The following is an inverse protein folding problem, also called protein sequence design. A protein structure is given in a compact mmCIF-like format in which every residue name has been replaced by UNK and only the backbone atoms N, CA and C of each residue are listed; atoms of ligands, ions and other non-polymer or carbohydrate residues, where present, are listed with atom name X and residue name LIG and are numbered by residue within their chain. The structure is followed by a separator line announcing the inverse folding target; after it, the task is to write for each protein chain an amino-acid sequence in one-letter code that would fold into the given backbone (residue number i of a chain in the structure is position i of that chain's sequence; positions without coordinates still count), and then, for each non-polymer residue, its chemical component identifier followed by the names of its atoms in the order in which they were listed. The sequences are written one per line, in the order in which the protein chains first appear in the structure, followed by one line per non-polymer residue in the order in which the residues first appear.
data_IF_074771472465
#
_entry.id   IF_074771472465
#
_cell.length_a   1.000
_cell.length_b   1.000
_cell.length_c   1.000
_cell.angle_alpha   90.00
_cell.angle_beta   90.00
_cell.angle_gamma   90.00
#
_symmetry.space_group_name_H-M   'P 1'
#
loop_
_entity.id
_entity.type
_entity.pdbx_description
1 polymer ?
#
# COMPACT_ATOMS: atom_id res chain seq x y z
N UNK A 1 -18.99 -52.70 38.30
CA UNK A 1 -17.78 -52.54 37.76
C UNK A 1 -18.39 -52.15 36.10
N UNK A 2 -19.23 -52.37 35.42
CA UNK A 2 -19.58 -52.64 34.38
C UNK A 2 -20.47 -51.52 33.36
N UNK A 3 -21.43 -50.91 34.70
CA UNK A 3 -22.15 -49.48 34.19
C UNK A 3 -21.18 -47.84 34.10
N UNK A 4 -19.53 -47.96 35.02
CA UNK A 4 -19.04 -46.66 35.25
C UNK A 4 -17.76 -47.08 33.27
N UNK A 5 -17.71 -48.06 33.46
CA UNK A 5 -17.04 -48.29 31.83
C UNK A 5 -17.74 -47.68 30.53
N UNK A 6 -19.29 -48.05 30.64
CA UNK A 6 -20.38 -47.59 29.38
C UNK A 6 -20.01 -46.24 29.55
N UNK A 7 -20.01 -45.26 30.91
CA UNK A 7 -20.25 -44.00 31.10
C UNK A 7 -18.90 -43.40 30.83
N UNK A 8 -17.61 -43.54 31.02
CA UNK A 8 -16.48 -43.31 30.32
C UNK A 8 -16.09 -43.23 29.08
N UNK A 9 -16.38 -44.15 27.99
CA UNK A 9 -16.48 -44.32 26.96
C UNK A 9 -16.94 -43.70 25.70
N UNK A 10 -19.02 -43.45 26.46
CA UNK A 10 -20.15 -42.22 26.07
C UNK A 10 -19.16 -40.89 25.99
N UNK A 11 -18.61 -40.67 27.41
CA UNK A 11 -17.99 -39.43 27.39
C UNK A 11 -16.63 -38.80 26.28
N UNK A 12 -15.45 -39.99 26.59
CA UNK A 12 -14.45 -40.27 25.60
C UNK A 12 -14.74 -39.68 24.11
N UNK A 13 -15.89 -40.42 23.80
CA UNK A 13 -16.77 -40.27 22.47
C UNK A 13 -17.01 -39.04 21.93
N UNK A 14 -18.29 -38.15 23.13
CA UNK A 14 -18.25 -36.94 23.00
C UNK A 14 -17.25 -35.98 22.72
N UNK A 15 -16.34 -36.22 23.82
CA UNK A 15 -15.31 -35.17 23.87
C UNK A 15 -14.31 -35.24 22.56
N UNK A 16 -14.26 -36.10 22.17
CA UNK A 16 -13.69 -36.62 20.64
C UNK A 16 -14.37 -36.28 19.38
N UNK A 17 -14.85 -35.94 19.36
CA UNK A 17 -16.37 -35.41 18.43
C UNK A 17 -16.20 -34.14 18.79
N UNK A 18 -16.49 -33.80 20.16
CA UNK A 18 -16.33 -31.76 20.34
C UNK A 18 -14.95 -31.37 19.79
N UNK A 19 -13.72 -31.91 20.04
CA UNK A 19 -12.46 -31.36 19.59
C UNK A 19 -12.23 -31.59 18.14
N UNK A 20 -12.87 -32.58 17.38
CA UNK A 20 -12.83 -32.90 16.10
C UNK A 20 -13.78 -31.35 15.41
N UNK A 21 -15.05 -31.24 16.20
CA UNK A 21 -15.78 -30.17 15.88
C UNK A 21 -15.13 -28.87 15.94
N UNK A 22 -14.70 -28.69 16.94
CA UNK A 22 -13.57 -27.18 17.04
C UNK A 22 -12.75 -27.10 16.45
N UNK A 23 -11.70 -27.61 15.44
CA UNK A 23 -11.14 -27.66 14.74
C UNK A 23 -11.22 -27.09 13.33
N UNK A 24 -12.35 -27.23 13.06
CA UNK A 24 -12.88 -27.07 11.39
C UNK A 24 -13.09 -25.76 11.32
N UNK A 25 -13.33 -24.90 12.26
CA UNK A 25 -13.97 -23.54 12.86
C UNK A 25 -12.58 -22.44 12.18
N UNK A 26 -11.62 -22.90 11.39
CA UNK A 26 -10.15 -22.18 10.82
C UNK A 26 -9.86 -23.29 9.63
N UNK A 27 -10.62 -24.00 8.62
CA UNK A 27 -10.58 -24.38 7.95
C UNK A 27 -10.11 -22.77 6.56
N UNK A 28 -9.06 -22.45 6.49
CA UNK A 28 -8.90 -21.23 5.48
C UNK A 28 -9.71 -21.34 4.16
N UNK A 29 -10.53 -20.46 4.01
CA UNK A 29 -11.17 -20.30 2.82
C UNK A 29 -11.05 -20.72 1.56
N UNK A 30 -10.87 -21.72 0.60
CA UNK A 30 -10.67 -22.74 -0.76
C UNK A 30 -10.50 -21.51 -1.28
N UNK A 31 -9.95 -20.86 -2.91
CA UNK A 31 -9.84 -20.11 -3.69
C UNK A 31 -11.07 -20.28 -3.99
N UNK A 32 -11.78 -21.71 -4.65
CA UNK A 32 -12.91 -21.59 -5.36
C UNK A 32 -14.01 -21.03 -4.72
N UNK A 33 -14.24 -21.09 -3.31
CA UNK A 33 -15.09 -20.54 -2.20
C UNK A 33 -15.17 -18.72 -1.90
N UNK A 34 -13.90 -18.45 -1.97
CA UNK A 34 -13.67 -16.93 -2.40
C UNK A 34 -14.02 -16.32 -4.02
N UNK A 35 -13.78 -17.44 -4.89
CA UNK A 35 -14.33 -16.80 -6.31
C UNK A 35 -15.59 -16.66 -6.09
N UNK A 36 -16.74 -17.65 -5.86
CA UNK A 36 -17.84 -17.80 -5.47
C UNK A 36 -18.93 -17.03 -4.94
N UNK A 37 -18.18 -16.71 -3.81
CA UNK A 37 -18.71 -15.81 -2.54
C UNK A 37 -18.61 -14.32 -3.25
N UNK A 38 -17.18 -13.79 -3.31
CA UNK A 38 -16.89 -12.56 -4.13
C UNK A 38 -17.93 -12.47 -5.86
N UNK A 39 -18.36 -13.09 -6.27
CA UNK A 39 -18.72 -13.50 -7.94
C UNK A 39 -17.69 -13.32 -8.35
N UNK A 40 -16.23 -14.06 -8.57
CA UNK A 40 -15.24 -13.58 -9.26
C UNK A 40 -15.39 -14.73 -10.39
N UNK A 41 -14.87 -14.15 -11.64
CA UNK A 41 -14.39 -15.05 -12.47
C UNK A 41 -12.92 -15.32 -12.28
N UNK A 42 -12.46 -16.54 -13.77
CA UNK A 42 -11.25 -16.55 -13.54
C UNK A 42 -10.35 -15.79 -14.45
N UNK A 43 -10.93 -14.56 -14.91
CA UNK A 43 -10.38 -13.54 -15.46
C UNK A 43 -10.39 -12.25 -14.65
N UNK A 44 -10.90 -11.87 -13.48
CA UNK A 44 -11.23 -11.17 -12.72
C UNK A 44 -9.82 -11.98 -11.32
N UNK A 45 -9.31 -12.73 -10.67
CA UNK A 45 -7.99 -13.58 -10.63
C UNK A 45 -7.07 -13.05 -11.26
N UNK A 46 -7.08 -13.60 -12.33
CA UNK A 46 -5.50 -12.79 -13.25
C UNK A 46 -5.39 -11.80 -13.58
N UNK A 47 -6.28 -11.05 -13.45
CA UNK A 47 -6.43 -9.48 -13.66
C UNK A 47 -5.65 -8.95 -12.36
N UNK A 48 -6.14 -9.49 -11.09
CA UNK A 48 -5.53 -8.90 -9.63
C UNK A 48 -4.29 -10.03 -9.54
N UNK A 49 -4.05 -10.82 -10.06
CA UNK A 49 -2.81 -11.18 -9.76
C UNK A 49 -1.87 -10.39 -10.32
N UNK A 50 -1.92 -9.59 -11.68
CA UNK A 50 -1.38 -9.40 -12.70
C UNK A 50 -0.84 -7.92 -11.90
N UNK A 51 -1.69 -7.15 -11.00
CA UNK A 51 -1.47 -5.76 -10.23
C UNK A 51 -0.82 -5.91 -8.63
N UNK A 52 -0.80 -7.33 -8.53
CA UNK A 52 -0.64 -7.79 -6.85
C UNK A 52 0.97 -8.16 -6.72
N UNK A 53 1.33 -7.06 -5.96
CA UNK A 53 3.29 -7.34 -5.88
C UNK A 53 3.09 -8.20 -3.95
N UNK A 54 4.03 -9.33 -4.14
CA UNK A 54 4.58 -9.84 -2.82
C UNK A 54 5.24 -8.86 -2.20
N UNK A 55 4.66 -9.45 -0.59
CA UNK A 55 6.17 -8.52 0.43
C UNK A 55 7.63 -9.43 -0.20
N UNK A 56 8.51 -8.43 -0.31
CA UNK A 56 10.12 -8.89 -0.26
C UNK A 56 10.34 -8.86 -2.00
N UNK A 57 9.06 -8.23 -2.76
CA UNK A 57 9.25 -7.92 -4.14
C UNK A 57 9.30 -6.50 -4.21
N UNK A 58 9.77 -6.09 -5.51
CA UNK A 58 9.98 -4.83 -5.71
C UNK A 58 8.85 -4.56 -7.12
N UNK A 59 8.14 -2.99 -7.10
CA UNK A 59 7.47 -2.77 -8.24
C UNK A 59 8.38 -2.49 -9.34
N UNK A 60 7.88 -3.07 -10.70
CA UNK A 60 8.45 -2.94 -12.07
C UNK A 60 9.06 -1.29 -12.61
N UNK A 61 7.91 -0.83 -11.84
CA UNK A 61 7.97 1.00 -12.50
C UNK A 61 7.77 2.08 -11.34
N UNK A 62 8.66 3.50 -11.41
CA UNK A 62 8.11 4.16 -10.23
C UNK A 62 7.44 5.46 -11.42
N UNK A 63 6.40 5.33 -10.47
CA UNK A 63 5.88 6.89 -10.99
C UNK A 63 5.51 8.24 -10.24
N UNK A 64 5.48 9.16 -10.65
CA UNK A 64 6.37 10.69 -9.97
C UNK A 64 5.37 10.94 -10.40
N UNK A 65 4.25 11.54 -9.77
CA UNK A 65 2.59 11.85 -9.99
C UNK A 65 2.77 13.24 -8.93
N UNK A 66 1.92 14.60 -9.18
CA UNK A 66 1.45 15.62 -9.19
C UNK A 66 1.01 15.05 -7.65
N UNK A 67 0.99 15.81 -6.57
CA UNK A 67 0.24 16.00 -5.48
C UNK A 67 -1.45 16.94 -5.78
N UNK A 68 -1.10 17.63 -6.99
CA UNK A 68 -2.17 18.67 -6.78
C UNK A 68 -1.65 20.20 -5.83
N UNK A 69 -3.13 20.22 -5.54
CA UNK A 69 -3.07 21.53 -4.58
C UNK A 69 -2.86 21.41 -3.01
N UNK A 70 -1.89 20.57 -3.00
CA UNK A 70 -1.28 19.83 -1.91
C UNK A 70 0.07 20.55 -1.79
N UNK A 71 0.64 20.58 -3.05
CA UNK A 71 1.85 20.88 -3.55
C UNK A 71 3.17 20.18 -3.17
N UNK A 72 3.01 19.10 -3.25
CA UNK A 72 4.17 17.99 -2.98
C UNK A 72 4.26 17.03 -4.16
N UNK A 73 4.94 15.78 -4.49
CA UNK A 73 4.89 14.92 -5.81
C UNK A 73 5.11 13.44 -4.60
N UNK A 74 4.00 12.93 -5.66
CA UNK A 74 3.45 11.38 -5.01
C UNK A 74 4.74 10.78 -5.72
N UNK A 75 5.55 9.52 -5.22
CA UNK A 75 6.39 8.19 -5.67
C UNK A 75 5.63 7.18 -5.38
N UNK A 76 4.92 6.48 -6.43
CA UNK A 76 4.27 5.22 -5.97
C UNK A 76 4.69 4.35 -7.18
N UNK A 77 4.88 2.63 -6.89
CA UNK A 77 5.10 1.54 -7.05
C UNK A 77 4.16 1.09 -8.20
N UNK A 78 4.67 1.21 -9.40
CA UNK A 78 3.96 0.43 -10.40
C UNK A 78 4.32 -1.51 -10.40
N UNK A 79 3.08 -1.96 -10.37
CA UNK A 79 1.16 -2.14 -10.52
C UNK A 79 1.27 -2.15 -9.08
N UNK A 80 1.57 -2.47 -8.06
CA UNK A 80 1.25 -2.41 -6.70
C UNK A 80 0.74 -1.23 -6.05
N UNK A 81 0.53 0.29 -6.85
CA UNK A 81 0.16 1.40 -6.54
C UNK A 81 0.55 1.70 -4.81
N UNK A 82 1.27 1.00 -4.20
CA UNK A 82 1.77 1.44 -3.08
C UNK A 82 2.59 2.73 -3.38
N UNK A 83 2.45 3.81 -2.17
CA UNK A 83 2.86 5.20 -2.14
C UNK A 83 4.29 4.77 -1.34
N UNK A 84 5.21 5.26 -2.02
CA UNK A 84 6.41 5.08 -1.29
C UNK A 84 7.59 6.20 -0.85
N UNK A 85 6.94 7.43 -1.06
CA UNK A 85 7.72 8.52 -0.82
C UNK A 85 6.60 9.80 -1.28
N UNK A 86 6.73 10.52 -0.22
CA UNK A 86 6.22 12.26 -0.67
C UNK A 86 7.21 13.07 -0.39
N UNK A 87 7.70 13.71 -1.65
CA UNK A 87 8.48 15.01 -1.66
C UNK A 87 8.01 16.27 -1.71
N UNK A 88 8.44 16.77 -0.63
CA UNK A 88 8.34 18.04 -0.42
C UNK A 88 8.60 19.33 -1.20
N UNK A 89 7.57 20.09 -1.83
CA UNK A 89 8.21 20.90 -3.04
C UNK A 89 7.69 22.42 -2.57
N UNK A 90 6.06 22.52 -2.26
CA UNK A 90 5.68 23.92 -2.09
C UNK A 90 5.18 24.77 -0.54
N UNK A 91 4.76 23.31 -0.52
CA UNK A 91 4.32 23.20 0.98
C UNK A 91 5.14 22.44 1.70
N UNK A 92 5.38 23.35 3.89
CA UNK A 92 6.10 22.57 4.45
C UNK A 92 5.37 21.03 5.08
N UNK A 93 6.32 20.74 5.17
CA UNK A 93 5.91 19.12 5.63
C UNK A 93 6.71 18.59 6.59
N UNK A 94 6.29 19.03 7.87
CA UNK A 94 6.35 18.84 9.05
C UNK A 94 7.32 18.11 9.50
N UNK A 95 6.30 16.65 9.37
CA UNK A 95 6.80 15.16 9.53
C UNK A 95 8.10 15.22 8.61
N UNK A 96 8.34 15.53 7.88
CA UNK A 96 10.03 15.88 7.11
C UNK A 96 11.01 16.53 7.59
N UNK A 97 10.89 17.48 8.36
CA UNK A 97 11.06 18.92 8.59
C UNK A 97 11.66 19.93 7.85
N UNK A 98 10.93 19.56 6.63
CA UNK A 98 10.74 20.85 4.87
C UNK A 98 9.77 21.58 5.09
N UNK A 99 10.35 22.99 5.50
CA UNK A 99 9.92 24.29 5.79
C UNK A 99 10.20 24.87 6.94
N UNK A 100 10.85 23.78 7.94
CA UNK A 100 11.24 24.32 9.68
C UNK A 100 12.90 24.16 9.75
N UNK A 101 13.54 23.64 8.95
CA UNK A 101 15.03 23.95 8.95
C UNK A 101 15.52 25.22 8.18
N UNK A 102 16.87 26.45 8.08
CA UNK A 102 17.40 27.00 7.66
C UNK A 102 17.42 26.83 5.91
N UNK A 103 18.02 25.56 5.66
CA UNK A 103 18.21 25.26 4.04
C UNK A 103 16.45 25.14 3.38
N UNK A 104 15.83 24.27 3.75
CA UNK A 104 14.87 24.12 3.50
C UNK A 104 13.88 25.35 2.99
N UNK A 105 13.50 26.25 4.35
CA UNK A 105 13.05 27.77 4.08
C UNK A 105 14.10 28.46 3.59
N UNK A 106 15.10 28.40 3.09
CA UNK A 106 15.99 29.44 1.96
C UNK A 106 15.55 28.79 0.70
N UNK A 107 15.18 27.22 0.02
CA UNK A 107 14.40 27.09 -0.75
C UNK A 107 12.94 28.04 -1.30
N UNK A 108 12.53 27.14 -0.22
CA UNK A 108 10.69 27.76 -0.11
C UNK A 108 11.02 29.93 -0.35
N UNK A 109 11.83 30.13 0.35
CA UNK A 109 11.82 31.59 -0.13
C UNK A 109 12.33 32.15 -1.52
N UNK A 110 13.21 31.41 -2.19
CA UNK A 110 13.10 31.82 -3.53
C UNK A 110 12.12 31.99 -4.93
N UNK A 111 10.63 30.98 -3.99
CA UNK A 111 9.66 31.42 -4.65
C UNK A 111 8.55 32.24 -3.80
N UNK A 112 8.95 32.88 -3.06
CA UNK A 112 8.05 34.25 -2.85
C UNK A 112 8.14 35.16 -3.66
N UNK A 113 6.80 35.60 -3.69
CA UNK A 113 6.56 36.99 -4.61
C UNK A 113 5.98 38.17 -4.10
N UNK A 114 6.83 39.31 -4.56
CA UNK A 114 6.31 40.37 -4.02
C UNK A 114 6.38 40.56 -2.31
N UNK A 115 7.80 39.58 -1.68
CA UNK A 115 7.96 40.22 -0.35
C UNK A 115 6.89 39.21 -0.03
N UNK A 116 5.79 38.75 -0.27
CA UNK A 116 4.58 37.61 0.51
C UNK A 116 5.23 36.72 0.07
N UNK A 117 5.41 35.58 1.56
CA UNK A 117 5.83 34.57 1.68
C UNK A 117 4.26 33.36 1.25
N UNK A 118 4.81 32.25 0.54
CA UNK A 118 3.90 31.66 -0.08
C UNK A 118 4.62 30.48 0.51
N UNK A 119 3.60 29.57 1.34
CA UNK A 119 3.82 28.22 1.90
C UNK A 119 2.61 27.09 1.44
N UNK A 120 1.85 27.14 0.56
CA UNK A 120 1.40 26.50 -0.05
C UNK A 120 1.99 26.32 -2.11
N UNK A 121 1.11 25.21 -2.50
CA UNK A 121 1.34 25.04 -4.31
C UNK A 121 0.11 24.06 -4.81
N UNK A 122 0.48 24.13 -5.52
CA UNK A 122 -0.73 23.20 -6.90
C UNK A 122 0.12 22.78 -7.36
N UNK A 123 0.92 21.54 -7.69
CA UNK A 123 1.65 20.63 -8.96
C UNK A 123 0.80 20.10 -9.66
N UNK A 124 1.14 20.22 -11.16
CA UNK A 124 0.71 19.77 -11.88
C UNK A 124 1.18 18.94 -12.47
N UNK A 125 2.42 19.23 -13.10
CA UNK A 125 3.53 18.38 -14.12
C UNK A 125 5.01 18.01 -14.29
N UNK A 126 5.01 16.96 -12.94
CA UNK A 126 6.19 16.55 -12.90
C UNK A 126 6.42 16.11 -14.45
N UNK A 127 7.78 16.20 -14.54
CA UNK A 127 8.25 15.79 -16.03
C UNK A 127 9.91 15.15 -15.73
N UNK A 128 10.49 13.85 -15.97
CA UNK A 128 11.89 13.28 -15.73
C UNK A 128 12.54 13.72 -16.81
N UNK A 129 13.73 13.97 -16.40
CA UNK A 129 14.99 14.67 -17.08
C UNK A 129 15.09 14.05 -18.71
N UNK A 130 15.86 14.24 -20.05
CA UNK A 130 15.87 13.46 -20.57
C UNK A 130 17.09 13.95 -21.17
N UNK A 131 17.80 13.10 -21.77
CA UNK A 131 18.94 12.69 -22.37
C UNK A 131 18.54 12.31 -23.95
N UNK A 132 18.65 12.87 -25.13
CA UNK A 132 18.53 12.10 -26.44
C UNK A 132 16.84 11.56 -26.59
N UNK A 133 15.84 11.91 -25.86
CA UNK A 133 14.68 11.48 -25.79
C UNK A 133 14.50 10.07 -24.84
N UNK A 134 15.58 10.02 -24.39
CA UNK A 134 15.59 9.11 -23.31
C UNK A 134 15.70 9.17 -21.54
N UNK A 135 14.71 8.77 -20.47
CA UNK A 135 14.85 9.43 -19.32
C UNK A 135 16.46 9.05 -18.73
N UNK A 136 17.00 10.15 -18.37
CA UNK A 136 18.34 10.30 -17.87
C UNK A 136 18.42 10.17 -16.20
N UNK A 137 17.02 10.19 -15.39
CA UNK A 137 17.41 10.28 -14.17
C UNK A 137 17.83 11.84 -13.33
N UNK A 138 18.20 12.71 -13.73
CA UNK A 138 18.95 13.57 -13.32
C UNK A 138 18.04 14.46 -12.65
N UNK A 139 17.24 14.74 -12.57
CA UNK A 139 16.53 15.68 -12.35
C UNK A 139 14.75 15.17 -12.39
N UNK A 140 13.68 16.12 -12.11
CA UNK A 140 12.20 15.76 -11.99
C UNK A 140 11.26 17.21 -12.37
#
# INVERSE_FOLDING_TARGET
MKTRIKQAVGVALAAGFGLAASTAAFSAESLQDVMKRRGLSQQDLMAAAKTYVPTGKRDEFLAFSSGGQSGQIIVYGIPSMRILKYLAVFTPEPWQGYGFDESSKAVLKQGWIDGKEITWGDTHHPAISETQGQYDGQFL
#
